data_IF_020920057915
#
_entry.id   IF_020920057915
#
_cell.length_a   1.000
_cell.length_b   1.000
_cell.length_c   1.000
_cell.angle_alpha   90.00
_cell.angle_beta   90.00
_cell.angle_gamma   90.00
#
_symmetry.space_group_name_H-M   'P 1'
#
loop_
_entity.id
_entity.type
_entity.pdbx_description
1 polymer ?
#
# COMPACT_ATOMS: atom_id res chain seq x y z
N UNK A 1 -15.81 -20.54 -24.72
CA UNK A 1 -16.19 -19.92 -23.76
C UNK A 1 -17.74 -19.41 -23.67
N UNK A 2 -18.90 -19.01 -22.77
CA UNK A 2 -20.00 -18.64 -22.85
C UNK A 2 -20.07 -17.39 -22.48
N UNK A 3 -20.63 -16.65 -22.79
CA UNK A 3 -20.55 -14.88 -22.47
C UNK A 3 -21.45 -14.44 -20.70
N UNK A 4 -21.10 -15.63 -20.03
CA UNK A 4 -21.36 -15.16 -18.18
C UNK A 4 -20.66 -15.29 -17.65
N UNK A 5 -20.11 -13.99 -17.15
CA UNK A 5 -19.08 -14.03 -16.04
C UNK A 5 -19.87 -13.99 -14.50
N UNK A 6 -19.08 -15.22 -13.40
CA UNK A 6 -19.35 -14.75 -12.12
C UNK A 6 -17.56 -14.30 -11.85
N UNK A 7 -18.12 -13.04 -11.08
CA UNK A 7 -17.24 -12.10 -10.82
C UNK A 7 -16.46 -12.22 -8.90
N UNK A 8 -15.34 -12.59 -8.61
CA UNK A 8 -15.46 -12.68 -7.18
C UNK A 8 -13.97 -11.81 -6.59
N UNK A 9 -13.90 -11.38 -5.51
CA UNK A 9 -12.59 -10.82 -4.79
C UNK A 9 -11.90 -10.83 -3.83
N UNK A 10 -11.81 -12.45 -3.36
CA UNK A 10 -11.32 -13.25 -2.23
C UNK A 10 -10.16 -13.00 -2.07
N UNK A 11 -9.79 -11.98 -0.45
CA UNK A 11 -8.61 -11.70 -0.13
C UNK A 11 -7.47 -12.51 -0.07
N UNK A 12 -6.11 -11.98 -0.80
CA UNK A 12 -4.85 -12.78 -0.50
C UNK A 12 -3.78 -12.44 0.41
N UNK A 13 -3.85 -12.83 1.60
CA UNK A 13 -3.12 -12.49 2.72
C UNK A 13 -1.06 -12.30 2.50
N UNK A 14 -1.44 -11.34 3.00
CA UNK A 14 0.15 -11.26 2.61
C UNK A 14 1.00 -11.99 4.33
N UNK A 15 2.02 -12.40 4.42
CA UNK A 15 2.89 -12.99 5.11
C UNK A 15 4.08 -11.54 6.29
N UNK A 16 3.36 -10.68 5.14
CA UNK A 16 4.23 -9.21 6.17
C UNK A 16 4.07 -9.00 7.38
N UNK A 17 4.59 -8.76 8.17
CA UNK A 17 4.21 -7.83 9.37
C UNK A 17 3.76 -6.68 9.44
N UNK A 18 2.78 -6.47 9.77
CA UNK A 18 2.34 -4.25 10.04
C UNK A 18 3.35 -4.23 10.74
N UNK A 19 3.83 -3.04 10.46
CA UNK A 19 4.58 -1.67 11.44
C UNK A 19 4.08 -0.72 12.04
N UNK A 20 4.20 -0.51 12.91
CA UNK A 20 3.98 0.59 13.99
C UNK A 20 4.66 1.74 13.25
N UNK A 21 4.52 3.26 12.67
CA UNK A 21 4.95 4.10 12.28
C UNK A 21 6.84 4.44 13.03
N UNK A 22 6.96 3.98 13.76
CA UNK A 22 8.31 4.29 14.38
C UNK A 22 9.10 3.31 13.83
N UNK A 23 8.64 1.81 13.52
CA UNK A 23 9.38 0.26 12.88
C UNK A 23 9.07 0.97 11.74
N UNK A 24 8.21 1.46 10.90
CA UNK A 24 8.34 1.30 9.24
C UNK A 24 9.16 3.13 8.97
N UNK A 25 9.43 4.06 9.87
CA UNK A 25 10.49 4.81 9.68
C UNK A 25 11.96 4.52 9.62
N UNK A 26 12.12 3.47 10.47
CA UNK A 26 12.89 3.19 11.09
C UNK A 26 13.81 2.03 10.00
N UNK A 27 12.67 1.30 9.71
CA UNK A 27 12.97 0.43 8.62
C UNK A 27 13.30 0.92 7.34
N UNK A 28 12.21 2.29 6.49
CA UNK A 28 12.83 2.59 5.46
C UNK A 28 13.88 3.32 5.71
N UNK A 29 14.17 3.81 6.36
CA UNK A 29 15.53 4.81 6.89
C UNK A 29 17.05 3.50 6.25
N UNK A 30 16.98 2.58 7.53
CA UNK A 30 17.67 1.51 7.19
C UNK A 30 17.42 0.52 5.77
N UNK A 31 16.45 0.47 5.02
CA UNK A 31 16.69 0.23 2.87
C UNK A 31 17.39 1.11 2.38
N UNK A 32 17.18 2.82 2.86
CA UNK A 32 17.73 3.62 2.06
C UNK A 32 19.62 3.45 1.92
N UNK A 33 19.60 2.94 3.02
CA UNK A 33 20.83 2.94 3.67
C UNK A 33 21.56 1.44 3.29
N UNK A 34 21.35 0.77 3.04
CA UNK A 34 21.77 -0.41 2.74
C UNK A 34 21.99 -0.48 1.28
N UNK A 35 20.72 0.28 0.10
CA UNK A 35 20.81 0.40 -1.06
C UNK A 35 22.32 1.34 -1.79
N UNK A 36 22.69 2.22 -0.62
CA UNK A 36 23.39 3.36 -1.21
C UNK A 36 24.65 2.77 -1.43
N UNK A 37 25.74 3.15 -2.19
CA UNK A 37 27.05 2.57 -1.83
C UNK A 37 28.00 3.46 -1.16
N UNK A 38 29.20 3.42 -0.81
CA UNK A 38 29.77 3.56 0.70
C UNK A 38 29.76 4.90 1.34
N UNK A 39 29.87 5.85 -0.21
CA UNK A 39 30.18 7.49 -0.54
C UNK A 39 28.80 7.85 0.03
N UNK A 40 27.50 7.16 -0.72
CA UNK A 40 26.72 7.87 -0.18
C UNK A 40 25.83 7.33 1.12
N UNK A 41 26.17 6.46 1.41
CA UNK A 41 25.72 5.44 2.67
C UNK A 41 26.67 6.60 3.94
N UNK A 42 27.61 6.91 3.75
CA UNK A 42 28.53 7.92 4.60
C UNK A 42 28.19 9.40 4.81
N UNK A 43 27.83 9.85 3.36
CA UNK A 43 26.78 11.45 3.27
C UNK A 43 25.54 11.05 3.94
N UNK A 44 25.05 10.51 3.76
CA UNK A 44 23.78 10.14 4.81
C UNK A 44 23.39 9.93 5.89
N UNK A 45 24.55 9.09 6.50
CA UNK A 45 24.71 9.34 7.67
C UNK A 45 25.50 10.68 8.38
N UNK A 46 26.11 11.10 7.70
CA UNK A 46 26.71 13.02 8.32
C UNK A 46 25.91 13.59 8.73
N UNK A 47 24.14 13.57 7.84
CA UNK A 47 23.53 14.30 8.29
C UNK A 47 22.10 13.82 9.56
N UNK A 48 22.45 12.67 9.78
CA UNK A 48 21.39 12.18 11.67
C UNK A 48 22.44 13.25 12.49
N UNK A 49 21.32 13.09 13.16
CA UNK A 49 21.12 14.00 14.53
C UNK A 49 21.06 13.22 15.66
N UNK A 50 19.84 11.64 15.53
CA UNK A 50 19.42 11.31 16.45
C UNK A 50 20.24 10.43 17.09
N UNK A 51 21.42 10.38 16.92
CA UNK A 51 22.55 8.94 17.56
C UNK A 51 22.00 7.58 16.95
N UNK A 52 20.77 7.21 16.32
CA UNK A 52 19.94 6.06 15.87
C UNK A 52 21.09 5.51 14.85
N UNK A 53 21.65 4.01 15.10
CA UNK A 53 22.82 3.51 13.77
C UNK A 53 22.07 3.17 12.87
N UNK A 54 20.46 2.92 12.94
CA UNK A 54 19.60 2.40 12.04
C UNK A 54 19.74 1.43 11.32
N UNK A 55 20.84 0.49 12.11
CA UNK A 55 21.68 -0.72 11.64
C UNK A 55 20.62 -1.93 12.51
N UNK A 56 20.50 -2.28 13.72
CA UNK A 56 19.98 -2.72 14.46
C UNK A 56 18.43 -2.29 14.17
N UNK A 57 17.92 -3.68 14.42
CA UNK A 57 15.98 -4.41 13.83
C UNK A 57 15.77 -4.31 15.27
N UNK A 58 16.21 -3.97 16.59
CA UNK A 58 15.85 -4.16 17.96
C UNK A 58 14.60 -2.68 17.97
N UNK A 59 13.84 -2.63 18.84
CA UNK A 59 12.87 -1.19 19.01
C UNK A 59 13.84 -0.26 19.95
N UNK A 60 13.92 0.80 19.73
CA UNK A 60 14.89 2.06 21.10
C UNK A 60 14.15 1.41 22.35
N UNK A 61 15.10 1.99 23.14
CA UNK A 61 14.94 1.64 24.46
C UNK A 61 14.26 3.06 25.12
N UNK A 62 13.05 2.88 25.11
CA UNK A 62 12.55 4.32 25.81
C UNK A 62 11.12 3.70 26.51
N UNK A 63 10.84 4.90 27.88
CA UNK A 63 9.54 4.10 28.23
C UNK A 63 8.22 4.40 26.77
N UNK A 64 8.11 3.34 26.87
CA UNK A 64 6.45 3.39 25.76
C UNK A 64 5.14 3.80 26.29
N UNK A 65 5.10 4.04 27.91
CA UNK A 65 4.20 4.45 28.49
C UNK A 65 3.98 6.03 28.61
N UNK A 66 5.52 6.02 28.28
CA UNK A 66 5.61 8.22 28.43
C UNK A 66 4.88 8.47 26.97
N UNK A 67 4.23 9.08 26.80
CA UNK A 67 3.38 9.80 25.06
C UNK A 67 4.71 10.62 24.65
N UNK A 68 5.59 12.02 25.75
CA UNK A 68 6.69 12.69 25.62
C UNK A 68 7.51 12.06 24.95
N UNK A 69 7.87 10.75 25.71
CA UNK A 69 9.48 10.37 24.84
C UNK A 69 8.63 9.03 23.58
N UNK A 70 7.86 9.01 23.86
CA UNK A 70 7.16 8.47 22.03
C UNK A 70 7.29 9.46 20.47
N UNK A 71 7.02 10.55 21.33
CA UNK A 71 6.50 12.21 20.81
C UNK A 71 8.22 12.61 20.24
N UNK A 72 9.09 12.75 20.91
CA UNK A 72 10.38 12.96 21.02
C UNK A 72 11.24 11.95 20.22
N UNK A 73 10.90 10.79 20.51
CA UNK A 73 11.29 9.26 19.26
C UNK A 73 11.00 9.66 17.73
N UNK A 74 9.95 10.26 17.85
CA UNK A 74 9.11 9.70 16.39
C UNK A 74 9.89 10.78 16.14
N UNK A 75 9.93 12.19 16.31
CA UNK A 75 10.02 13.83 15.54
C UNK A 75 11.77 13.87 15.35
N UNK A 76 12.54 12.98 16.41
CA UNK A 76 13.47 13.03 16.12
C UNK A 76 14.02 11.75 15.09
N UNK A 77 12.86 10.52 14.64
CA UNK A 77 13.33 9.56 13.61
C UNK A 77 13.18 10.83 11.93
N UNK A 78 11.88 11.40 12.47
CA UNK A 78 11.15 11.66 11.13
C UNK A 78 12.32 13.28 10.43
N UNK A 79 13.38 13.65 11.40
CA UNK A 79 13.88 14.69 11.38
C UNK A 79 15.08 13.94 10.46
N UNK A 80 15.69 12.85 11.34
CA UNK A 80 16.62 12.68 9.93
C UNK A 80 16.25 11.87 8.78
N UNK A 81 15.29 11.24 8.79
CA UNK A 81 15.00 10.86 7.48
C UNK A 81 14.41 12.15 6.13
N UNK A 82 13.93 13.18 7.03
CA UNK A 82 13.77 14.41 6.12
C UNK A 82 15.15 14.86 5.61
N UNK A 83 16.02 14.83 6.46
CA UNK A 83 17.40 15.49 6.75
C UNK A 83 18.03 14.64 5.41
N UNK A 84 17.75 13.19 5.33
CA UNK A 84 18.40 12.59 4.34
C UNK A 84 17.56 12.70 3.06
N UNK A 85 16.54 12.74 2.70
CA UNK A 85 15.70 13.37 1.16
C UNK A 85 16.18 14.51 1.29
N UNK A 86 16.36 15.71 2.11
CA UNK A 86 17.12 16.78 1.45
C UNK A 86 18.50 16.72 0.66
N UNK A 87 19.13 15.71 1.32
CA UNK A 87 20.49 15.65 0.85
C UNK A 87 20.61 15.54 -0.48
N UNK A 88 19.50 14.53 -1.27
CA UNK A 88 19.04 12.89 -2.52
C UNK A 88 18.46 14.60 -3.09
N UNK A 89 17.57 15.44 -2.90
CA UNK A 89 16.83 16.47 -3.57
C UNK A 89 17.84 16.88 -4.48
N UNK A 90 17.37 16.84 -6.14
CA UNK A 90 17.87 17.48 -7.09
C UNK A 90 18.66 16.42 -7.87
N UNK A 91 19.50 15.58 -6.94
CA UNK A 91 20.45 13.98 -6.75
C UNK A 91 20.11 13.35 -8.13
N UNK A 92 21.04 13.05 -9.36
CA UNK A 92 20.42 11.76 -9.95
C UNK A 92 20.95 10.39 -9.89
N UNK A 93 20.32 9.88 -9.48
CA UNK A 93 19.81 8.71 -8.30
C UNK A 93 20.13 6.97 -8.81
N UNK A 94 20.44 6.40 -8.70
CA UNK A 94 20.58 4.96 -9.29
C UNK A 94 19.13 4.55 -8.52
N UNK A 95 18.57 3.95 -9.73
CA UNK A 95 17.19 3.24 -9.34
C UNK A 95 16.49 2.75 -8.19
N UNK A 96 17.84 1.97 -7.62
CA UNK A 96 17.17 1.38 -5.94
C UNK A 96 17.29 2.31 -5.23
N UNK A 97 18.01 3.59 -5.01
CA UNK A 97 18.38 4.80 -4.08
C UNK A 97 17.13 5.49 -4.37
N UNK A 98 16.64 5.79 -5.53
CA UNK A 98 15.45 6.29 -5.83
C UNK A 98 14.01 5.84 -5.10
N UNK A 99 14.17 4.22 -5.81
CA UNK A 99 13.21 3.47 -4.81
C UNK A 99 12.98 3.70 -3.29
N UNK A 100 14.06 3.60 -3.00
CA UNK A 100 13.73 3.76 -1.35
C UNK A 100 14.02 4.84 -0.90
N UNK A 101 14.26 6.06 -1.28
CA UNK A 101 14.54 7.81 -0.92
C UNK A 101 12.14 7.50 -0.93
N UNK A 102 11.93 7.30 -2.22
CA UNK A 102 10.63 7.32 -2.42
C UNK A 102 9.62 6.82 -1.34
N UNK A 103 10.24 5.80 -0.79
CA UNK A 103 8.79 4.81 0.03
C UNK A 103 9.62 5.39 1.51
N UNK A 104 10.46 6.30 1.98
CA UNK A 104 11.29 6.66 3.16
C UNK A 104 9.93 8.13 2.85
N UNK A 105 10.09 8.79 1.65
CA UNK A 105 9.20 9.79 1.84
C UNK A 105 7.53 9.70 1.95
N UNK A 106 7.35 8.28 1.35
CA UNK A 106 5.58 7.96 1.73
C UNK A 106 5.54 7.88 2.78
N UNK A 107 6.66 7.03 3.79
CA UNK A 107 6.53 6.50 5.32
C UNK A 107 6.29 8.01 5.83
N UNK A 108 7.26 8.79 5.64
CA UNK A 108 7.20 9.92 6.57
C UNK A 108 5.94 11.12 6.26
N UNK A 109 5.30 11.07 5.68
CA UNK A 109 4.59 11.69 4.80
C UNK A 109 2.74 11.45 5.16
N UNK A 110 2.86 9.83 4.98
CA UNK A 110 1.50 9.23 5.29
C UNK A 110 0.96 9.17 7.09
N UNK A 111 2.02 9.34 8.13
CA UNK A 111 1.51 9.06 9.41
C UNK A 111 2.04 10.10 10.05
N UNK A 112 2.26 10.93 9.69
CA UNK A 112 3.24 12.24 10.57
C UNK A 112 2.66 13.81 10.43
N UNK A 113 2.17 14.41 11.30
CA UNK A 113 1.44 15.77 11.16
C UNK A 113 2.40 16.62 12.32
N UNK A 114 2.90 17.97 12.10
CA UNK A 114 3.12 19.23 12.28
C UNK A 114 2.01 19.78 12.57
N UNK A 115 1.42 20.14 14.10
CA UNK A 115 0.80 21.16 14.61
C UNK A 115 0.85 22.43 14.62
N UNK A 116 2.21 22.81 14.51
CA UNK A 116 2.36 24.21 13.69
C UNK A 116 3.58 24.65 14.81
N UNK A 117 4.09 23.70 16.04
CA UNK A 117 5.27 23.43 16.57
C UNK A 117 6.31 23.59 16.46
N UNK A 118 6.31 22.86 15.03
CA UNK A 118 7.50 22.29 14.57
C UNK A 118 7.77 21.25 15.00
N UNK A 119 7.44 20.56 15.46
CA UNK A 119 7.43 19.22 16.19
C UNK A 119 6.59 18.07 15.07
N UNK A 120 7.21 17.28 14.98
CA UNK A 120 6.52 16.08 14.18
C UNK A 120 6.19 14.95 14.98
N UNK A 121 4.59 14.90 14.85
CA UNK A 121 4.40 13.35 15.86
C UNK A 121 3.37 12.93 14.87
N UNK A 122 3.06 11.59 15.52
CA UNK A 122 2.11 10.40 14.43
C UNK A 122 0.70 11.12 14.73
N UNK A 123 0.02 10.97 13.81
CA UNK A 123 -1.15 11.64 13.16
C UNK A 123 -2.53 10.72 13.82
N UNK A 124 -3.34 11.53 14.17
CA UNK A 124 -4.78 10.40 14.62
C UNK A 124 -5.54 10.30 13.82
N UNK A 125 -4.38 9.37 12.66
CA UNK A 125 -5.89 9.11 11.43
C UNK A 125 -4.80 8.20 10.60
N UNK A 126 -5.23 6.74 9.88
CA UNK A 126 -4.66 5.91 9.24
C UNK A 126 -4.64 6.61 7.40
N UNK A 127 -3.63 6.62 6.88
CA UNK A 127 -3.94 7.07 6.07
C UNK A 127 -4.35 5.77 5.33
N UNK A 128 -5.26 6.33 4.31
CA UNK A 128 -6.97 5.79 2.86
C UNK A 128 -5.29 4.76 2.30
N UNK A 129 -4.15 5.08 2.05
CA UNK A 129 -3.35 4.37 0.87
C UNK A 129 -1.85 4.07 2.03
N UNK A 130 -2.47 3.80 2.71
CA UNK A 130 -1.31 3.49 3.87
C UNK A 130 -0.35 2.07 3.98
N UNK A 131 0.95 2.41 3.61
CA UNK A 131 2.19 1.34 3.24
C UNK A 131 2.21 0.86 4.72
N UNK A 132 1.81 -0.28 4.79
CA UNK A 132 1.64 -1.18 5.64
C UNK A 132 3.46 -1.92 6.61
N UNK A 133 4.16 -2.00 5.29
CA UNK A 133 5.61 -3.06 5.33
C UNK A 133 6.11 -1.95 4.36
N UNK A 134 7.83 -2.12 4.69
CA UNK A 134 8.57 -2.34 3.85
C UNK A 134 9.76 -3.22 3.09
N UNK A 135 9.08 -4.30 3.55
CA UNK A 135 9.27 -5.61 2.82
C UNK A 135 8.51 -5.96 1.60
N UNK A 136 7.11 -5.53 1.99
CA UNK A 136 6.15 -5.26 0.51
C UNK A 136 5.42 -3.87 0.74
N UNK A 137 6.00 -3.07 -0.01
CA UNK A 137 5.19 -1.56 -0.07
C UNK A 137 3.80 -1.63 -1.08
N UNK A 138 3.58 -2.40 -1.60
CA UNK A 138 2.24 -2.56 -2.36
C UNK A 138 1.48 -3.18 -1.26
N UNK A 139 1.26 -3.78 -0.16
CA UNK A 139 0.26 -4.82 0.31
C UNK A 139 -0.24 -3.02 1.39
N UNK A 140 -1.55 -3.51 1.30
CA UNK A 140 -2.74 -3.05 2.01
C UNK A 140 -3.14 -3.21 2.89
N UNK A 141 -4.35 -2.80 4.02
CA UNK A 141 -4.98 -3.07 4.50
C UNK A 141 -6.18 -3.06 3.82
N UNK A 142 -6.83 -4.16 3.80
CA UNK A 142 -8.51 -4.35 3.41
C UNK A 142 -9.16 -5.11 4.07
N UNK A 143 -10.84 -4.90 3.79
CA UNK A 143 -11.52 -5.29 4.38
C UNK A 143 -12.89 -6.31 3.73
N UNK A 144 -12.91 -7.47 3.74
CA UNK A 144 -13.45 -8.40 3.75
C UNK A 144 -15.26 -7.92 3.77
N UNK A 145 -15.03 -7.43 5.14
CA UNK A 145 -16.59 -6.91 5.70
C UNK A 145 -16.03 -5.73 6.81
N UNK A 146 -16.78 -5.23 6.99
CA UNK A 146 -16.89 -3.91 7.87
C UNK A 146 -16.07 -4.20 9.19
N UNK A 147 -16.59 -5.90 9.92
CA UNK A 147 -15.81 -6.06 10.90
C UNK A 147 -14.67 -7.32 10.99
N UNK A 148 -14.49 -7.40 9.43
CA UNK A 148 -13.04 -8.01 9.03
C UNK A 148 -12.00 -7.59 8.41
N UNK A 149 -11.10 -6.89 8.77
CA UNK A 149 -9.76 -6.65 7.77
C UNK A 149 -8.96 -7.86 7.75
N UNK A 150 -8.03 -7.42 6.75
CA UNK A 150 -6.76 -8.29 6.07
C UNK A 150 -5.68 -7.88 5.78
N UNK A 151 -4.10 -8.10 5.64
CA UNK A 151 -3.60 -7.33 5.41
C UNK A 151 -2.85 -8.33 3.58
N UNK A 152 -2.75 -7.29 2.82
CA UNK A 152 -1.96 -8.19 1.86
C UNK A 152 -2.36 -7.15 0.28
N UNK A 153 -3.50 -8.62 -0.26
CA UNK A 153 -4.04 -7.62 -1.32
C UNK A 153 -5.27 -8.63 -1.88
N UNK A 154 -5.77 -7.74 -2.70
CA UNK A 154 -7.83 -8.73 -3.70
C UNK A 154 -7.11 -9.70 -4.69
N UNK A 155 -7.80 -10.74 -4.33
CA UNK A 155 -7.48 -11.40 -5.86
C UNK A 155 -8.79 -11.33 -6.61
N UNK A 156 -9.01 -10.38 -7.71
CA UNK A 156 -9.70 -10.40 -8.32
C UNK A 156 -10.13 -11.97 -9.24
N UNK A 157 -11.12 -12.76 -9.76
CA UNK A 157 -11.65 -13.56 -10.76
C UNK A 157 -12.73 -13.50 -11.61
N UNK A 158 -12.66 -13.52 -12.49
CA UNK A 158 -13.54 -14.20 -14.18
C UNK A 158 -13.73 -15.40 -13.38
N UNK A 159 -15.35 -15.81 -13.86
CA UNK A 159 -15.79 -17.80 -14.02
C UNK A 159 -16.48 -17.32 -15.35
N UNK A 160 -16.41 -18.31 -15.96
CA UNK A 160 -17.50 -18.71 -16.72
C UNK A 160 -18.13 -19.96 -15.98
N UNK A 161 -19.74 -19.78 -15.60
CA UNK A 161 -19.75 -20.19 -14.08
C UNK A 161 -20.75 -22.05 -15.35
N UNK A 162 -20.59 -21.59 -16.88
CA UNK A 162 -21.17 -22.88 -17.76
C UNK A 162 -20.15 -24.26 -17.40
N UNK A 163 -18.54 -23.22 -17.56
CA UNK A 163 -17.74 -24.60 -18.03
C UNK A 163 -16.63 -24.80 -16.64
N UNK A 164 -16.71 -23.99 -15.85
CA UNK A 164 -15.99 -23.45 -14.08
C UNK A 164 -14.86 -23.04 -14.70
N UNK A 165 -14.31 -22.58 -15.80
CA UNK A 165 -13.44 -22.26 -16.28
C UNK A 165 -13.35 -20.56 -15.89
N UNK A 166 -12.01 -20.82 -15.29
CA UNK A 166 -10.79 -19.16 -14.63
C UNK A 166 -11.07 -18.26 -16.16
N UNK A 167 -11.49 -17.20 -16.61
CA UNK A 167 -11.46 -16.81 -18.05
C UNK A 167 -10.29 -15.25 -17.74
N UNK A 168 -10.39 -15.26 -16.39
CA UNK A 168 -9.37 -13.70 -16.21
C UNK A 168 -8.79 -13.66 -14.97
N UNK A 169 -8.06 -12.89 -14.34
CA UNK A 169 -7.47 -12.85 -13.00
C UNK A 169 -6.64 -11.52 -12.59
N UNK A 170 -6.82 -10.42 -11.83
CA UNK A 170 -5.91 -9.35 -11.43
C UNK A 170 -5.68 -9.05 -10.11
N UNK A 171 -4.62 -9.01 -9.72
CA UNK A 171 -4.46 -8.94 -7.97
C UNK A 171 -4.60 -7.45 -8.14
N UNK A 172 -4.94 -7.11 -6.75
CA UNK A 172 -4.90 -5.89 -6.67
C UNK A 172 -4.47 -5.11 -4.91
N UNK A 173 -4.11 -4.36 -4.42
CA UNK A 173 -3.70 -3.81 -3.02
C UNK A 173 -4.89 -4.03 -2.55
N UNK A 174 -4.94 -4.64 -1.34
CA UNK A 174 -5.89 -4.68 -0.67
C UNK A 174 -7.23 -3.93 -0.13
N UNK A 175 -6.71 -2.66 -0.21
CA UNK A 175 -7.71 -1.14 -0.26
C UNK A 175 -8.53 -1.09 -1.69
N UNK A 176 -7.79 -1.01 -2.83
CA UNK A 176 -8.57 -1.07 -4.17
C UNK A 176 -10.38 -1.37 -4.12
N UNK A 177 -10.68 -0.98 -4.54
CA UNK A 177 -12.12 -0.98 -5.61
C UNK A 177 -12.44 -2.25 -6.17
N UNK A 178 -13.43 -2.91 -6.29
CA UNK A 178 -13.75 -4.44 -6.71
C UNK A 178 -13.74 -3.54 -7.83
N UNK A 179 -14.63 -2.40 -8.44
CA UNK A 179 -14.79 -2.25 -9.80
C UNK A 179 -13.69 -1.56 -10.58
N UNK A 180 -12.52 -1.20 -9.80
CA UNK A 180 -11.42 -0.90 -10.80
C UNK A 180 -11.33 -1.65 -11.34
N UNK A 181 -10.94 -3.27 -11.49
CA UNK A 181 -10.43 -4.37 -12.64
C UNK A 181 -11.61 -4.96 -13.38
N UNK A 182 -13.22 -4.60 -13.11
CA UNK A 182 -13.88 -5.06 -13.62
C UNK A 182 -14.20 -5.14 -15.47
N UNK A 183 -13.60 -3.81 -15.47
CA UNK A 183 -13.15 -4.06 -17.40
C UNK A 183 -12.28 -4.91 -17.97
N UNK A 184 -10.95 -4.84 -17.02
CA UNK A 184 -9.88 -6.00 -17.58
C UNK A 184 -10.44 -7.12 -17.40
N UNK A 185 -11.17 -7.50 -16.63
CA UNK A 185 -11.59 -8.95 -16.40
C UNK A 185 -12.86 -9.61 -17.22
N UNK A 186 -13.48 -8.50 -17.85
CA UNK A 186 -14.83 -8.75 -18.81
C UNK A 186 -14.30 -8.45 -20.11
N UNK A 187 -13.15 -8.08 -20.48
CA UNK A 187 -12.49 -7.29 -21.30
C UNK A 187 -13.21 -8.51 -22.96
N UNK A 188 -12.81 -9.89 -22.47
CA UNK A 188 -12.99 -10.89 -23.56
C UNK A 188 -14.55 -10.93 -24.17
N UNK A 189 -15.14 -10.40 -22.80
CA UNK A 189 -16.64 -10.47 -23.40
C UNK A 189 -17.50 -9.03 -23.56
N UNK A 190 -16.49 -8.16 -22.90
CA UNK A 190 -17.62 -6.46 -23.58
C UNK A 190 -17.66 -6.96 -25.23
N UNK A 191 -18.97 -6.07 -25.15
CA UNK A 191 -19.30 -6.06 -26.67
C UNK A 191 -18.65 -5.23 -27.51
N UNK A 192 -18.61 -5.53 -28.86
CA UNK A 192 -18.57 -4.24 -29.34
C UNK A 192 -19.41 -3.69 -30.20
N UNK A 193 -20.37 -4.27 -30.36
CA UNK A 193 -21.40 -3.93 -31.10
C UNK A 193 -23.11 -4.14 -30.10
N UNK A 194 -24.24 -3.74 -29.84
CA UNK A 194 -25.21 -3.96 -28.79
C UNK A 194 -26.15 -4.85 -28.99
N UNK A 195 -25.88 -5.64 -29.77
CA UNK A 195 -27.72 -6.95 -29.75
C UNK A 195 -26.69 -8.28 -29.15
N UNK A 196 -25.86 -7.84 -28.36
CA UNK A 196 -25.08 -9.22 -27.43
C UNK A 196 -24.98 -8.87 -26.25
N UNK A 197 -25.51 -8.62 -25.75
CA UNK A 197 -25.08 -8.52 -23.97
C UNK A 197 -24.65 -9.42 -23.05
N UNK A 198 -23.38 -9.51 -22.58
CA UNK A 198 -23.08 -10.67 -21.52
C UNK A 198 -24.11 -10.14 -20.51
N UNK A 199 -24.01 -11.63 -19.67
CA UNK A 199 -25.06 -11.24 -18.37
C UNK A 199 -23.57 -11.47 -16.96
N UNK A 200 -23.58 -10.92 -16.48
CA UNK A 200 -22.62 -10.93 -15.32
C UNK A 200 -22.86 -10.63 -14.07
N UNK A 201 -22.35 -11.77 -13.37
CA UNK A 201 -23.17 -11.96 -11.72
C UNK A 201 -21.67 -11.74 -10.80
N UNK A 202 -21.97 -10.74 -9.85
CA UNK A 202 -21.07 -10.26 -8.49
C UNK A 202 -21.58 -9.85 -7.69
N UNK A 203 -20.71 -9.49 -6.77
CA UNK A 203 -21.33 -8.80 -5.46
C UNK A 203 -21.36 -7.01 -6.15
N UNK A 204 -22.53 -5.91 -5.48
CA UNK A 204 -22.32 -5.17 -5.17
C UNK A 204 -21.16 -4.24 -5.41
N UNK A 205 -19.92 -4.37 -4.91
CA UNK A 205 -18.84 -4.17 -5.27
C UNK A 205 -18.50 -3.47 -6.80
N UNK A 206 -19.12 -4.88 -7.51
CA UNK A 206 -18.52 -4.76 -8.57
C UNK A 206 -19.78 -4.20 -9.63
N UNK A 207 -20.98 -3.60 -9.00
CA UNK A 207 -22.13 -2.74 -9.09
C UNK A 207 -21.58 -1.02 -9.41
N UNK A 208 -20.58 -1.01 -9.06
CA UNK A 208 -20.13 1.06 -9.30
C UNK A 208 -19.90 1.25 -10.22
N UNK A 209 -19.58 0.37 -11.36
CA UNK A 209 -18.64 1.08 -12.06
C UNK A 209 -19.70 1.38 -13.41
N UNK A 210 -18.96 2.14 -14.91
CA UNK A 210 -19.49 2.37 -15.71
C UNK A 210 -19.91 0.96 -16.97
N UNK A 211 -19.47 0.23 -16.56
CA UNK A 211 -19.38 -1.12 -16.94
C UNK A 211 -21.19 -1.95 -16.77
N UNK A 212 -21.85 -1.39 -15.76
CA UNK A 212 -23.36 -1.69 -15.27
C UNK A 212 -24.35 -1.03 -16.23
N UNK A 213 -23.96 -0.12 -17.14
CA UNK A 213 -24.51 0.26 -18.75
C UNK A 213 -24.23 -0.66 -19.39
N UNK A 214 -23.50 -1.78 -19.98
CA UNK A 214 -23.34 -2.54 -20.68
C UNK A 214 -23.41 -4.00 -20.64
N UNK A 215 -23.32 -4.35 -19.64
CA UNK A 215 -23.45 -5.77 -19.09
C UNK A 215 -24.91 -5.81 -18.59
N UNK A 216 -26.38 -6.88 -18.84
CA UNK A 216 -26.60 -6.97 -18.22
C UNK A 216 -26.63 -7.35 -16.57
N UNK A 217 -26.80 -6.53 -15.25
CA UNK A 217 -26.62 -7.06 -14.47
C UNK A 217 -27.80 -7.81 -13.41
N UNK A 218 -27.73 -9.28 -13.40
CA UNK A 218 -28.80 -9.72 -12.76
C UNK A 218 -28.21 -10.27 -11.11
N UNK A 219 -28.40 -9.81 -9.87
CA UNK A 219 -28.29 -10.33 -8.65
C UNK A 219 -28.44 -11.67 -8.17
N UNK A 220 -27.65 -11.99 -7.66
CA UNK A 220 -28.06 -14.07 -7.15
C UNK A 220 -28.90 -13.19 -5.75
N UNK A 221 -29.75 -13.90 -5.70
CA UNK A 221 -30.77 -13.90 -4.74
C UNK A 221 -30.24 -14.16 -3.53
#
# INVERSE_FOLDING_TARGET
MGRKRVLDSPPLYDAVATMDTITLVRSAIRGLLAVADGELAARLRAVVTSGDDYASVGKPQIDWDDAAARDELIDSRARDGFAMLTLLDGVELAEGVDKAARLLATVLGQDLTDEGDGALRIARKVAADRVISTVDPEARHGHKTAARGFDGYKRHVAVDPDSEIITATVVTPGNSGDAEVAEELLADILPTEAEDRPAVYGDAAYGAGEIVGAAGQQRCP
#
